data_IF_828312705547
#
_entry.id   IF_828312705547
#
_cell.length_a   1.000
_cell.length_b   1.000
_cell.length_c   1.000
_cell.angle_alpha   90.00
_cell.angle_beta   90.00
_cell.angle_gamma   90.00
#
_symmetry.space_group_name_H-M   'P 1'
#
loop_
_entity.id
_entity.type
_entity.pdbx_description
1 polymer ?
#
# COMPACT_ATOMS: atom_id res chain seq x y z
N UNK A 1 8.36 2.88 -12.22
CA UNK A 1 6.84 2.20 -11.70
C UNK A 1 5.85 3.37 -11.69
N UNK A 2 4.38 3.05 -12.27
CA UNK A 2 3.21 3.76 -11.98
C UNK A 2 3.05 4.12 -10.95
N UNK A 3 3.76 4.45 -9.71
CA UNK A 3 3.10 4.53 -8.10
C UNK A 3 3.74 5.84 -7.38
N UNK A 4 4.11 6.22 -8.29
CA UNK A 4 4.18 8.23 -7.77
C UNK A 4 3.10 8.67 -6.85
N UNK A 5 2.67 8.74 -5.67
CA UNK A 5 2.08 9.31 -4.91
C UNK A 5 0.64 8.63 -4.73
N UNK A 6 0.91 7.39 -4.54
CA UNK A 6 -0.61 6.42 -4.11
C UNK A 6 -1.50 6.96 -2.87
N UNK A 7 -0.51 7.18 -2.30
CA UNK A 7 -1.49 7.99 -0.81
C UNK A 7 -1.91 8.86 -1.03
N UNK A 8 -1.61 10.12 -1.77
CA UNK A 8 -2.79 10.84 -2.27
C UNK A 8 -3.61 10.32 -3.33
N UNK A 9 -3.11 9.76 -4.59
CA UNK A 9 -3.83 9.61 -5.75
C UNK A 9 -4.14 7.96 -5.27
N UNK A 10 -5.38 7.47 -4.52
CA UNK A 10 -6.16 6.37 -4.78
C UNK A 10 -7.42 6.07 -5.00
N UNK A 11 -8.36 6.40 -6.06
CA UNK A 11 -8.97 6.13 -6.71
C UNK A 11 -10.06 5.01 -6.16
N UNK A 12 -11.70 5.60 -5.15
CA UNK A 12 -12.07 4.76 -4.97
C UNK A 12 -13.61 4.01 -6.46
N UNK A 13 -13.54 4.49 -6.76
CA UNK A 13 -14.46 4.41 -8.28
C UNK A 13 -14.18 3.27 -8.95
N UNK A 14 -14.99 2.07 -9.21
CA UNK A 14 -14.43 0.74 -10.04
C UNK A 14 -13.97 1.32 -11.09
N UNK A 15 -14.33 2.49 -12.08
CA UNK A 15 -13.95 2.76 -13.29
C UNK A 15 -12.59 2.92 -13.05
N UNK A 16 -12.24 3.83 -12.07
CA UNK A 16 -10.90 4.47 -12.27
C UNK A 16 -9.91 3.23 -11.68
N UNK A 17 -10.22 2.40 -10.94
CA UNK A 17 -9.86 1.58 -10.65
C UNK A 17 -9.66 0.45 -11.62
N UNK A 18 -10.37 0.29 -12.40
CA UNK A 18 -10.56 -0.72 -13.27
C UNK A 18 -9.55 0.24 -15.18
N UNK A 19 -9.52 1.57 -14.87
CA UNK A 19 -8.78 1.86 -16.08
C UNK A 19 -7.24 2.12 -15.50
N UNK A 20 -6.71 2.10 -14.46
CA UNK A 20 -5.46 1.81 -13.85
C UNK A 20 -4.97 0.48 -13.87
N UNK A 21 -5.88 -0.86 -13.57
CA UNK A 21 -5.84 -1.74 -14.58
C UNK A 21 -5.59 -1.94 -15.39
N UNK A 22 -6.08 -1.39 -16.53
CA UNK A 22 -6.05 -1.72 -17.87
C UNK A 22 -3.86 -0.83 -18.61
N UNK A 23 -3.86 0.22 -17.49
CA UNK A 23 -2.81 0.69 -17.91
C UNK A 23 -1.62 -0.08 -17.32
N UNK A 24 -1.58 -1.02 -16.27
CA UNK A 24 -0.52 -1.97 -15.66
C UNK A 24 -0.99 -3.14 -16.77
N UNK A 25 -1.85 -3.45 -17.26
CA UNK A 25 -2.20 -4.21 -18.17
C UNK A 25 -1.35 -4.17 -19.53
N UNK A 26 -1.24 -2.88 -20.35
CA UNK A 26 -0.88 -2.51 -21.29
C UNK A 26 0.58 -2.65 -21.08
N UNK A 27 1.06 -2.37 -20.27
CA UNK A 27 2.33 -2.37 -19.94
C UNK A 27 3.17 -3.36 -19.77
N UNK A 28 2.79 -4.38 -18.69
CA UNK A 28 2.48 -5.72 -18.57
C UNK A 28 3.06 -6.51 -20.01
N UNK A 29 1.61 -6.66 -20.55
CA UNK A 29 1.51 -7.07 -21.98
C UNK A 29 2.40 -7.13 -22.99
N UNK A 30 3.36 -5.35 -23.19
CA UNK A 30 4.23 -5.10 -23.92
C UNK A 30 5.56 -5.56 -23.55
N UNK A 31 5.72 -5.70 -22.48
CA UNK A 31 6.89 -5.94 -21.14
C UNK A 31 7.65 -7.91 -21.43
N UNK A 32 6.18 -8.30 -21.09
CA UNK A 32 6.01 -10.42 -21.83
C UNK A 32 6.59 -10.16 -23.43
N UNK A 33 5.80 -9.24 -24.48
CA UNK A 33 5.86 -9.12 -25.62
C UNK A 33 7.32 -9.17 -26.09
N UNK A 34 8.81 -8.25 -25.58
CA UNK A 34 9.64 -7.87 -25.69
C UNK A 34 10.77 -8.73 -24.57
N UNK A 35 10.53 -9.08 -23.17
CA UNK A 35 11.41 -9.89 -22.77
C UNK A 35 11.04 -11.64 -22.92
N UNK A 36 10.20 -11.95 -23.09
CA UNK A 36 9.41 -13.41 -23.36
C UNK A 36 9.33 -13.63 -24.50
N UNK A 37 9.72 -13.34 -25.44
CA UNK A 37 9.74 -13.68 -27.00
C UNK A 37 8.38 -13.86 -27.33
N UNK A 38 7.26 -13.96 -26.50
CA UNK A 38 5.72 -14.24 -26.88
C UNK A 38 5.11 -13.57 -28.32
N UNK A 39 4.26 -14.44 -29.09
CA UNK A 39 4.01 -12.98 -29.90
C UNK A 39 2.77 -12.97 -29.31
N UNK A 40 2.04 -11.96 -29.64
CA UNK A 40 1.20 -10.81 -29.19
C UNK A 40 -0.19 -11.78 -29.02
N UNK A 41 -0.46 -12.97 -29.91
CA UNK A 41 -1.58 -13.90 -30.44
C UNK A 41 -1.91 -14.93 -29.29
N UNK A 42 -0.89 -14.83 -28.32
CA UNK A 42 0.12 -15.78 -27.18
C UNK A 42 0.02 -15.49 -26.09
N UNK A 43 -0.43 -14.32 -25.53
CA UNK A 43 -0.45 -13.32 -24.68
C UNK A 43 -1.46 -14.12 -23.49
N UNK A 44 -0.50 -14.77 -22.36
CA UNK A 44 -1.42 -15.12 -21.21
C UNK A 44 -2.49 -14.07 -20.70
N UNK A 45 -3.15 -14.31 -19.53
CA UNK A 45 -4.03 -13.83 -19.02
C UNK A 45 -3.38 -13.03 -18.17
N UNK A 46 -3.98 -11.45 -17.59
CA UNK A 46 -3.32 -10.72 -16.69
C UNK A 46 -2.87 -11.36 -15.48
N UNK A 47 -3.56 -12.63 -14.55
CA UNK A 47 -3.62 -13.35 -14.13
C UNK A 47 -1.90 -13.89 -13.73
N UNK A 48 -2.59 -14.80 -14.46
CA UNK A 48 -0.75 -15.25 -15.12
C UNK A 48 0.36 -14.73 -15.16
N UNK A 49 0.40 -13.46 -16.07
CA UNK A 49 1.44 -12.85 -15.96
C UNK A 49 1.60 -12.02 -15.31
N UNK A 50 1.03 -11.43 -14.37
CA UNK A 50 1.80 -10.70 -12.87
C UNK A 50 2.17 -11.49 -11.89
N UNK A 51 1.58 -12.87 -12.01
CA UNK A 51 2.43 -14.47 -11.28
C UNK A 51 3.73 -14.31 -11.59
N UNK A 52 3.88 -14.32 -12.93
CA UNK A 52 5.16 -14.21 -13.57
C UNK A 52 5.94 -13.34 -13.24
N UNK A 53 5.92 -12.10 -13.55
CA UNK A 53 6.58 -11.00 -12.50
C UNK A 53 6.49 -10.89 -11.22
N UNK A 54 6.00 -11.71 -10.81
CA UNK A 54 5.73 -11.68 -9.34
C UNK A 54 4.90 -9.64 -8.91
N UNK A 55 3.88 -9.79 -9.43
CA UNK A 55 3.40 -8.33 -9.11
C UNK A 55 2.22 -8.71 -8.47
N UNK A 56 2.46 -7.91 -7.16
CA UNK A 56 1.12 -7.94 -6.26
C UNK A 56 -0.17 -7.41 -6.86
N UNK A 57 -1.23 -7.50 -6.27
CA UNK A 57 -2.14 -6.67 -7.00
C UNK A 57 -2.30 -4.88 -6.74
N UNK A 58 -2.80 -3.84 -7.74
CA UNK A 58 -2.93 -2.74 -7.35
C UNK A 58 -3.62 -2.15 -6.05
N UNK A 59 -4.38 -2.89 -5.64
CA UNK A 59 -5.17 -2.84 -4.15
C UNK A 59 -3.89 -2.80 -3.35
N UNK A 60 -3.76 -3.88 -3.10
CA UNK A 60 -2.44 -4.54 -1.87
C UNK A 60 -1.28 -3.77 -2.06
N UNK A 61 -0.77 -3.20 -3.12
CA UNK A 61 0.39 -2.52 -2.93
C UNK A 61 0.00 -0.73 -2.59
N UNK A 62 -1.06 -0.26 -2.98
CA UNK A 62 -1.46 1.26 -2.55
C UNK A 62 -2.15 0.73 -0.97
N UNK A 63 -2.82 -0.40 -0.48
CA UNK A 63 -3.00 -0.43 1.27
C UNK A 63 -1.78 -0.59 1.23
N UNK A 64 -0.48 -1.59 1.09
CA UNK A 64 0.93 -1.22 2.29
C UNK A 64 1.55 0.05 1.87
N UNK A 65 1.13 1.31 0.84
CA UNK A 65 2.28 2.28 0.78
C UNK A 65 1.07 3.51 2.25
N UNK A 66 -0.23 3.55 2.36
CA UNK A 66 -0.96 3.73 2.95
C UNK A 66 -0.33 3.70 3.93
N UNK A 67 -0.27 2.08 4.75
CA UNK A 67 0.23 1.42 6.03
C UNK A 67 1.65 2.37 6.18
N UNK A 68 2.51 2.44 5.13
CA UNK A 68 3.43 2.87 5.60
C UNK A 68 3.88 3.94 5.75
N UNK A 69 3.18 5.27 4.96
CA UNK A 69 3.05 6.74 5.19
C UNK A 69 2.73 6.80 6.71
N UNK A 70 1.35 6.23 6.98
CA UNK A 70 1.23 6.81 8.17
C UNK A 70 2.03 5.90 9.44
N UNK A 71 2.91 4.98 9.01
CA UNK A 71 4.48 4.90 10.20
C UNK A 71 4.95 5.56 10.01
N UNK A 72 5.64 6.46 9.21
CA UNK A 72 6.27 7.30 8.55
C UNK A 72 6.13 8.80 9.31
N UNK A 73 4.63 9.40 8.84
CA UNK A 73 3.82 9.94 10.20
C UNK A 73 4.30 10.07 11.52
N UNK A 74 4.09 8.56 11.71
CA UNK A 74 3.96 8.68 13.19
C UNK A 74 5.03 8.73 13.90
N UNK A 75 6.17 7.85 13.40
CA UNK A 75 7.59 8.15 13.88
C UNK A 75 9.06 8.61 13.07
N UNK A 76 8.27 9.65 12.04
CA UNK A 76 9.59 10.39 11.58
C UNK A 76 10.31 11.15 12.16
N UNK A 77 11.40 11.79 12.77
CA UNK A 77 11.44 13.27 13.56
C UNK A 77 11.70 14.45 12.42
N UNK A 78 11.50 13.58 10.94
CA UNK A 78 11.12 14.92 10.16
C UNK A 78 9.76 15.13 9.69
N UNK A 79 8.87 14.60 10.34
CA UNK A 79 7.31 14.93 9.80
C UNK A 79 6.83 15.95 10.94
N UNK A 80 7.05 17.06 10.73
CA UNK A 80 6.58 18.53 11.04
C UNK A 80 5.05 18.53 10.96
N UNK A 81 4.32 17.55 10.02
CA UNK A 81 3.05 17.64 9.88
C UNK A 81 2.03 16.68 10.32
N UNK A 82 2.74 15.68 11.36
CA UNK A 82 2.06 14.60 11.60
C UNK A 82 0.52 14.67 12.52
N UNK A 83 0.94 15.77 13.42
CA UNK A 83 -0.30 16.61 14.39
C UNK A 83 -1.35 17.05 13.60
N UNK A 84 -1.07 17.64 12.20
CA UNK A 84 -1.84 18.11 10.99
C UNK A 84 -3.13 17.15 10.72
N UNK A 85 -2.64 15.90 10.78
CA UNK A 85 -2.71 15.00 10.04
C UNK A 85 -3.91 13.76 11.14
N UNK A 86 -3.37 13.67 12.42
CA UNK A 86 -3.47 12.81 13.11
C UNK A 86 -3.66 13.36 14.66
N UNK A 87 -4.78 13.62 15.20
CA UNK A 87 -4.76 12.87 17.05
C UNK A 87 -4.16 12.17 17.45
N UNK A 88 -3.25 12.01 17.98
CA UNK A 88 -2.69 10.79 18.81
C UNK A 88 -3.23 11.12 20.34
N UNK A 89 -3.99 9.76 20.72
CA UNK A 89 -4.41 10.16 21.77
C UNK A 89 -3.80 9.02 22.92
N UNK A 90 -3.72 9.18 24.10
CA UNK A 90 -2.94 8.19 25.38
C UNK A 90 -3.99 7.06 25.20
N UNK A 91 -3.13 5.41 24.97
CA UNK A 91 -4.12 4.39 25.00
C UNK A 91 -3.20 3.56 26.26
N UNK A 92 -4.68 3.33 27.45
CA UNK A 92 -4.09 2.44 28.41
C UNK A 92 -4.14 0.43 27.69
N UNK A 93 -4.56 0.28 26.71
CA UNK A 93 -5.15 -0.97 26.36
C UNK A 93 -3.51 -1.05 25.08
N UNK A 94 -3.40 -2.77 25.48
CA UNK A 94 -2.55 -3.13 24.67
C UNK A 94 -2.10 -2.80 23.44
N UNK A 95 -0.74 -2.87 23.22
CA UNK A 95 -0.42 -2.00 21.48
C UNK A 95 0.15 -0.98 21.67
N UNK A 96 0.68 -0.30 22.59
CA UNK A 96 1.89 0.56 22.96
C UNK A 96 0.72 2.12 24.03
N UNK A 97 1.58 3.32 24.06
CA UNK A 97 1.34 4.08 24.74
C UNK A 97 0.20 5.30 24.09
N UNK A 98 0.22 5.45 22.61
CA UNK A 98 -0.09 6.38 22.02
C UNK A 98 -0.81 5.72 20.57
N UNK A 99 -2.18 6.55 20.74
CA UNK A 99 -2.73 5.35 19.21
C UNK A 99 -3.55 6.49 18.43
N UNK A 100 -3.21 6.80 17.11
CA UNK A 100 -3.61 8.07 16.05
C UNK A 100 -5.40 7.74 16.11
N UNK A 101 -5.76 8.41 16.47
CA UNK A 101 -6.98 8.69 16.45
C UNK A 101 -7.91 9.47 15.30
N UNK A 102 -9.25 8.90 14.66
CA UNK A 102 -9.27 9.63 13.76
C UNK A 102 -10.53 9.71 13.57
N UNK A 103 -11.48 10.68 13.13
CA UNK A 103 -13.22 11.24 13.09
C UNK A 103 -13.41 10.06 12.15
N UNK A 104 -14.35 9.34 12.16
CA UNK A 104 -15.70 8.48 11.65
C UNK A 104 -15.94 8.82 10.68
N UNK A 105 -15.68 8.56 9.58
CA UNK A 105 -16.87 9.19 8.49
C UNK A 105 -18.19 9.16 8.47
N UNK A 106 -19.02 9.43 7.82
CA UNK A 106 -20.40 9.81 8.12
C UNK A 106 -20.81 9.07 6.36
N UNK A 107 -19.94 9.47 5.44
CA UNK A 107 -20.30 9.52 4.02
C UNK A 107 -19.13 8.49 3.79
N UNK A 108 -19.71 7.33 2.64
CA UNK A 108 -18.26 7.30 1.88
C UNK A 108 -17.25 7.89 1.43
N UNK A 109 -17.86 8.83 0.90
CA UNK A 109 -16.36 9.38 -0.13
C UNK A 109 -15.52 9.90 1.14
N UNK A 110 -15.88 10.23 1.96
CA UNK A 110 -15.33 10.68 2.97
C UNK A 110 -14.00 9.45 4.00
N UNK A 111 -15.22 8.31 3.89
CA UNK A 111 -13.53 7.29 4.40
C UNK A 111 -12.70 6.95 3.67
N UNK A 112 -13.15 7.31 1.81
CA UNK A 112 -11.86 6.94 1.41
C UNK A 112 -10.64 7.99 1.43
N UNK A 113 -11.15 9.49 2.08
CA UNK A 113 -9.60 9.82 2.39
C UNK A 113 -8.59 9.51 2.66
N UNK A 114 -7.72 9.68 2.59
CA UNK A 114 -6.19 9.10 3.27
C UNK A 114 -5.85 8.72 4.26
N UNK A 115 -6.84 9.90 5.39
CA UNK A 115 -6.13 10.25 6.90
C UNK A 115 -7.12 9.39 7.92
N UNK A 116 -8.65 8.97 6.71
CA UNK A 116 -9.10 7.67 7.82
C UNK A 116 -8.98 6.55 7.04
N UNK A 117 -8.88 6.19 5.84
CA UNK A 117 -8.42 4.76 5.26
C UNK A 117 -7.49 4.44 5.52
N UNK A 118 -6.58 5.18 5.67
CA UNK A 118 -4.77 4.64 6.05
C UNK A 118 -4.80 4.62 7.59
N UNK A 119 -5.27 5.28 7.99
CA UNK A 119 -5.66 5.19 10.22
C UNK A 119 -6.33 4.15 9.92
N UNK A 120 -7.34 3.58 9.80
CA UNK A 120 -8.22 3.01 9.87
C UNK A 120 -7.18 0.82 9.73
N UNK A 121 -6.97 1.17 8.68
CA UNK A 121 -6.27 0.07 7.77
C UNK A 121 -5.30 -0.28 8.94
N UNK A 122 -4.04 1.28 8.93
CA UNK A 122 -2.90 0.99 10.07
C UNK A 122 -3.08 0.47 11.56
N UNK A 123 -4.54 0.79 11.82
CA UNK A 123 -4.80 -0.19 13.18
C UNK A 123 -5.04 -1.14 13.46
N UNK A 124 -5.95 -1.75 12.19
CA UNK A 124 -6.47 -2.86 12.11
C UNK A 124 -5.42 -3.97 11.99
N UNK A 125 -4.24 -3.71 10.95
CA UNK A 125 -2.93 -4.66 10.95
C UNK A 125 -2.11 -4.53 11.80
N UNK A 126 -1.87 -3.15 12.80
CA UNK A 126 -1.21 -3.26 14.17
C UNK A 126 -1.57 -3.82 15.15
N UNK A 127 -2.67 -4.16 15.44
CA UNK A 127 -3.46 -4.95 16.45
C UNK A 127 -2.30 -5.88 17.14
N UNK A 128 -1.91 -7.28 15.89
CA UNK A 128 -1.55 -8.04 16.27
C UNK A 128 0.30 -8.26 16.20
N UNK A 129 1.03 -7.07 15.61
CA UNK A 129 1.83 -7.04 15.33
C UNK A 129 2.35 -5.98 16.57
N UNK A 130 3.87 -6.05 16.99
CA UNK A 130 4.69 -5.28 17.76
C UNK A 130 5.66 -4.45 16.92
N UNK A 131 5.08 -3.14 17.21
CA UNK A 131 5.04 -2.06 16.37
C UNK A 131 6.81 -1.82 16.64
N UNK A 132 7.61 -1.71 15.44
CA UNK A 132 8.84 -1.22 15.76
C UNK A 132 9.22 0.02 15.01
N UNK A 133 10.04 1.16 15.96
CA UNK A 133 10.16 2.21 15.19
C UNK A 133 10.95 2.47 13.55
N UNK A 134 11.77 0.92 13.48
CA UNK A 134 12.27 1.59 12.32
C UNK A 134 11.19 1.17 11.21
N UNK A 135 11.75 2.11 9.94
CA UNK A 135 10.67 1.73 9.05
C UNK A 135 10.81 0.80 7.99
N UNK A 136 12.20 0.41 7.96
CA UNK A 136 12.42 -0.71 7.13
C UNK A 136 12.03 -1.66 7.75
N UNK A 137 12.14 -2.19 8.77
CA UNK A 137 11.67 -3.88 9.93
C UNK A 137 10.12 -3.46 9.79
N UNK A 138 9.56 -2.27 10.23
CA UNK A 138 8.10 -2.42 9.58
C UNK A 138 7.55 -2.71 8.28
N UNK A 139 7.92 -2.18 7.17
CA UNK A 139 7.52 -2.15 5.88
C UNK A 139 8.07 -3.27 5.31
N UNK A 140 8.56 -4.13 5.86
CA UNK A 140 9.01 -5.26 5.57
C UNK A 140 8.09 -6.61 6.10
N UNK A 141 7.87 -6.23 7.57
CA UNK A 141 6.26 -7.58 8.13
C UNK A 141 4.98 -6.45 7.72
N UNK A 142 4.78 -5.61 7.05
CA UNK A 142 3.50 -5.19 6.52
C UNK A 142 3.31 -5.43 4.97
N UNK A 143 4.26 -5.85 4.66
CA UNK A 143 4.60 -6.28 2.99
C UNK A 143 4.43 -7.60 2.74
N UNK A 144 5.00 -8.61 3.97
CA UNK A 144 4.67 -10.14 4.30
C UNK A 144 3.13 -10.38 4.66
N UNK A 145 2.56 -9.48 5.34
CA UNK A 145 1.45 -9.49 6.19
C UNK A 145 -0.20 -9.04 4.64
N UNK A 146 0.65 -8.14 3.64
CA UNK A 146 -0.19 -7.55 2.91
C UNK A 146 -0.32 -8.02 1.62
N UNK A 147 0.90 -8.41 0.85
CA UNK A 147 1.43 -9.13 -0.29
C UNK A 147 1.31 -10.57 0.07
N UNK A 148 1.42 -11.19 0.99
CA UNK A 148 1.56 -12.34 0.85
C UNK A 148 2.98 -12.83 0.75
N UNK A 149 3.80 -14.30 0.82
CA UNK A 149 5.05 -14.61 1.33
C UNK A 149 5.95 -14.59 -0.10
N UNK A 150 5.01 -14.73 -1.06
CA UNK A 150 5.87 -14.97 -2.57
C UNK A 150 6.17 -13.68 -3.14
N UNK A 151 5.86 -12.69 -2.42
CA UNK A 151 6.25 -11.19 -3.06
C UNK A 151 7.95 -10.30 -2.52
N UNK A 152 7.96 -11.25 -1.42
CA UNK A 152 9.13 -10.36 -0.11
C UNK A 152 10.75 -10.82 -1.54
N UNK A 153 10.35 -11.44 -2.12
CA UNK A 153 12.12 -11.74 -2.54
C UNK A 153 12.77 -10.53 -4.14
N UNK A 154 11.58 -10.19 -4.53
CA UNK A 154 12.13 -9.47 -5.93
C UNK A 154 11.29 -8.39 -5.62
N UNK A 155 10.38 -6.79 -4.27
CA UNK A 155 10.12 -6.04 -4.77
C UNK A 155 11.07 -5.19 -3.47
N UNK A 156 11.96 -5.26 -2.83
CA UNK A 156 12.61 -4.76 -1.31
C UNK A 156 13.76 -4.43 -2.11
N UNK A 157 14.39 -4.60 -3.38
CA UNK A 157 15.74 -4.02 -3.73
C UNK A 157 15.27 -2.62 -4.82
N UNK A 158 14.28 -2.62 -5.30
CA UNK A 158 13.85 -1.46 -5.98
C UNK A 158 12.97 0.17 -5.51
N UNK A 159 12.74 0.18 -4.35
CA UNK A 159 11.35 1.17 -4.26
C UNK A 159 12.11 1.86 -2.78
N UNK A 160 13.41 2.64 -3.13
CA UNK A 160 13.60 4.26 -2.34
C UNK A 160 13.34 5.47 -3.12
N UNK A 161 12.33 5.65 -2.37
CA UNK A 161 11.68 6.73 -1.83
C UNK A 161 10.78 7.03 -0.95
#
# INVERSE_FOLDING_TARGET
MLESGTTVFSPSKKKDIYALGKVQNNFTRKLLARIGGFLYSKIPRATIRNAYFGLPSLESRRRLFDVCMVHKLLHSPASWQSSTFFKLIPSRTRGGCHKPSYMRARTKLRNNVFAIRAVAAYLKLTKDVVISPSFSRFKRIMSAKILGPLVTKLCLVHFYF
#
